data_IF_164251066677
#
_entry.id   IF_164251066677
#
_cell.length_a   1.000
_cell.length_b   1.000
_cell.length_c   1.000
_cell.angle_alpha   90.00
_cell.angle_beta   90.00
_cell.angle_gamma   90.00
#
_symmetry.space_group_name_H-M   'P 1'
#
loop_
_entity.id
_entity.type
_entity.pdbx_description
1 polymer ?
#
# COMPACT_ATOMS: atom_id res chain seq x y z
N UNK A 1 -11.34 -65.54 63.95
CA UNK A 1 -12.66 -65.33 64.13
C UNK A 1 -13.28 -63.76 63.41
N UNK A 2 -13.21 -63.75 62.21
CA UNK A 2 -13.35 -62.84 61.94
C UNK A 2 -14.78 -61.86 62.14
N UNK A 3 -14.11 -60.49 61.81
CA UNK A 3 -14.96 -59.23 62.13
C UNK A 3 -15.10 -58.48 60.84
N UNK A 4 -15.97 -58.37 60.14
CA UNK A 4 -16.28 -57.82 58.53
C UNK A 4 -16.50 -56.43 59.11
N UNK A 5 -15.77 -55.57 58.62
CA UNK A 5 -16.33 -54.01 58.94
C UNK A 5 -17.03 -53.59 57.96
N UNK A 6 -18.17 -53.09 57.61
CA UNK A 6 -18.96 -52.68 56.75
C UNK A 6 -18.21 -51.21 57.12
N UNK A 7 -17.98 -50.50 55.82
CA UNK A 7 -17.62 -48.82 55.41
C UNK A 7 -18.98 -48.63 54.64
N UNK A 8 -19.82 -48.11 55.35
CA UNK A 8 -20.72 -47.14 54.58
C UNK A 8 -20.00 -45.98 53.89
N UNK A 9 -20.12 -45.77 52.32
CA UNK A 9 -19.79 -44.79 51.76
C UNK A 9 -21.08 -43.95 51.17
N UNK A 10 -20.92 -42.73 52.09
CA UNK A 10 -21.63 -41.67 51.66
C UNK A 10 -20.90 -41.24 50.41
N UNK A 11 -22.07 -41.15 49.11
CA UNK A 11 -22.21 -40.82 48.17
C UNK A 11 -22.36 -39.41 48.27
N UNK A 12 -21.15 -38.71 48.59
CA UNK A 12 -21.95 -36.98 48.29
C UNK A 12 -21.33 -36.76 46.73
N UNK A 13 -23.16 -36.82 45.60
CA UNK A 13 -22.99 -36.26 44.59
C UNK A 13 -22.40 -35.08 44.27
N UNK A 14 -21.08 -34.67 44.32
CA UNK A 14 -20.56 -33.90 43.57
C UNK A 14 -21.56 -33.41 42.26
N UNK A 15 -22.09 -32.73 42.05
CA UNK A 15 -22.60 -32.47 40.84
C UNK A 15 -21.80 -30.99 40.07
N UNK A 16 -20.23 -31.79 39.31
CA UNK A 16 -19.71 -30.42 39.10
C UNK A 16 -20.35 -30.25 37.85
N UNK A 17 -20.85 -29.19 37.96
CA UNK A 17 -21.62 -28.32 37.00
C UNK A 17 -19.56 -27.97 35.77
N UNK A 18 -19.63 -28.78 35.16
CA UNK A 18 -18.48 -28.75 33.88
C UNK A 18 -19.43 -27.18 33.40
N UNK A 19 -18.74 -25.89 33.37
CA UNK A 19 -18.31 -24.87 33.15
C UNK A 19 -18.18 -25.20 31.63
N UNK A 20 -18.60 -25.97 30.11
CA UNK A 20 -18.21 -25.81 29.08
C UNK A 20 -18.00 -24.41 28.89
N UNK A 21 -16.26 -24.17 28.64
CA UNK A 21 -15.63 -23.01 28.38
C UNK A 21 -15.87 -22.69 26.71
N UNK A 22 -16.54 -23.90 26.22
CA UNK A 22 -17.32 -23.63 24.86
C UNK A 22 -18.07 -22.59 24.55
N UNK A 23 -18.98 -22.02 25.18
CA UNK A 23 -20.26 -21.51 25.14
C UNK A 23 -20.44 -19.62 25.10
N UNK A 24 -19.45 -19.57 25.55
CA UNK A 24 -18.85 -17.72 25.64
C UNK A 24 -18.37 -17.42 24.42
N UNK A 25 -18.75 -17.76 23.07
CA UNK A 25 -18.61 -17.07 22.04
C UNK A 25 -18.77 -15.36 21.98
N UNK A 26 -18.19 -14.74 22.52
CA UNK A 26 -18.15 -13.38 22.67
C UNK A 26 -18.43 -13.37 21.16
N UNK A 27 -19.12 -12.00 20.76
CA UNK A 27 -19.34 -11.70 19.59
C UNK A 27 -18.10 -11.50 18.56
N UNK A 28 -17.24 -11.78 18.20
CA UNK A 28 -16.14 -11.67 17.55
C UNK A 28 -16.87 -10.36 17.03
N UNK A 29 -16.90 -9.12 17.21
CA UNK A 29 -16.67 -8.43 16.26
C UNK A 29 -15.47 -8.33 15.42
N UNK A 30 -15.96 -8.76 14.22
CA UNK A 30 -15.26 -8.60 12.60
C UNK A 30 -14.74 -7.36 12.47
N UNK A 31 -13.35 -7.14 12.92
CA UNK A 31 -12.60 -5.74 12.49
C UNK A 31 -12.85 -5.51 10.92
N UNK A 32 -13.85 -4.59 10.55
CA UNK A 32 -13.60 -4.53 9.14
C UNK A 32 -12.45 -3.68 8.85
N UNK A 33 -11.78 -4.61 7.93
CA UNK A 33 -10.63 -3.84 7.55
C UNK A 33 -11.09 -3.06 6.40
N UNK A 34 -10.43 -1.74 5.83
CA UNK A 34 -11.05 -0.84 4.91
C UNK A 34 -9.43 -0.71 4.17
N UNK A 35 -9.08 -0.65 2.82
CA UNK A 35 -8.09 -0.35 1.71
C UNK A 35 -8.30 0.97 1.11
N UNK A 36 -7.60 1.90 1.51
CA UNK A 36 -7.57 3.03 0.49
C UNK A 36 -6.07 3.31 -0.10
N UNK A 37 -6.50 4.61 -0.98
CA UNK A 37 -5.53 4.72 -2.27
C UNK A 37 -5.41 6.44 -1.61
N UNK A 38 -4.01 6.82 -1.48
CA UNK A 38 -3.45 7.93 -1.15
C UNK A 38 -4.19 9.10 -2.26
N UNK A 39 -4.50 10.35 -1.98
CA UNK A 39 -5.58 11.03 -2.38
C UNK A 39 -6.37 10.93 -3.09
N UNK A 40 -7.31 9.79 -3.03
CA UNK A 40 -8.53 8.88 -3.62
C UNK A 40 -9.64 9.47 -2.36
N UNK A 41 -10.68 8.63 -2.79
CA UNK A 41 -12.11 9.06 -1.73
C UNK A 41 -12.03 7.50 -1.48
N UNK A 42 -12.28 7.41 0.01
CA UNK A 42 -12.28 6.47 0.71
C UNK A 42 -13.38 6.16 1.45
N UNK A 43 -14.32 5.32 1.70
CA UNK A 43 -15.48 5.34 2.57
C UNK A 43 -15.13 3.98 3.48
N UNK A 44 -15.67 4.40 4.27
CA UNK A 44 -15.45 3.71 6.14
C UNK A 44 -17.04 3.21 6.10
N UNK A 45 -17.64 1.47 5.52
CA UNK A 45 -18.70 1.38 5.95
C UNK A 45 -19.16 1.29 6.82
N UNK A 46 -20.55 1.68 7.59
CA UNK A 46 -21.01 1.30 9.16
C UNK A 46 -22.68 1.43 8.81
N UNK A 47 -23.30 0.33 9.78
CA UNK A 47 -25.10 0.43 9.53
C UNK A 47 -25.03 1.16 10.96
N UNK A 48 -25.94 1.49 11.44
CA UNK A 48 -27.10 1.72 12.72
C UNK A 48 -28.54 1.23 12.70
N UNK A 49 -28.47 0.61 13.83
CA UNK A 49 -29.71 0.26 13.99
C UNK A 49 -30.38 1.17 14.95
N UNK A 50 -31.82 1.98 15.33
CA UNK A 50 -32.21 2.77 16.23
C UNK A 50 -32.88 3.58 16.07
N UNK A 51 -33.93 4.11 17.16
CA UNK A 51 -34.70 5.36 16.33
C UNK A 51 -34.34 6.71 16.19
N UNK A 52 -33.71 7.02 17.12
CA UNK A 52 -32.69 7.97 17.26
C UNK A 52 -31.37 8.24 16.34
N UNK A 53 -31.24 8.94 14.78
CA UNK A 53 -30.24 9.23 14.39
C UNK A 53 -29.63 10.46 14.86
N UNK A 54 -28.54 9.55 15.71
CA UNK A 54 -27.17 10.36 16.27
C UNK A 54 -26.06 9.39 15.74
N UNK A 55 -25.04 10.53 15.01
CA UNK A 55 -24.05 9.51 14.33
C UNK A 55 -22.96 10.24 15.12
N UNK A 56 -21.35 9.65 15.38
CA UNK A 56 -20.30 10.48 15.60
C UNK A 56 -19.11 9.64 15.10
N UNK A 57 -18.37 10.07 14.53
CA UNK A 57 -16.88 9.76 13.80
C UNK A 57 -15.99 9.48 14.52
N UNK A 58 -14.82 8.82 15.43
CA UNK A 58 -13.74 9.67 15.92
C UNK A 58 -12.53 8.55 15.07
N UNK A 59 -11.36 9.35 14.97
CA UNK A 59 -10.23 8.64 15.11
C UNK A 59 -9.25 8.51 16.60
N UNK A 60 -9.43 7.07 17.06
CA UNK A 60 -9.16 6.84 18.07
C UNK A 60 -7.39 6.64 18.20
N UNK A 61 -6.59 6.00 16.85
CA UNK A 61 -5.24 6.26 16.55
C UNK A 61 -4.65 7.36 17.14
N UNK A 62 -5.39 8.92 17.44
CA UNK A 62 -4.89 9.76 17.15
C UNK A 62 -5.21 10.75 18.41
N UNK A 63 -5.89 10.17 19.15
CA UNK A 63 -6.38 10.75 20.13
C UNK A 63 -7.71 11.16 20.37
N UNK A 64 -8.62 10.36 20.11
CA UNK A 64 -10.45 10.86 19.40
C UNK A 64 -10.54 11.69 19.27
N UNK A 65 -10.10 12.29 17.85
CA UNK A 65 -10.33 12.94 17.14
C UNK A 65 -11.38 13.05 16.52
N UNK A 66 -12.99 14.26 16.76
CA UNK A 66 -13.71 14.46 15.56
C UNK A 66 -13.49 14.44 14.69
N UNK A 67 -13.94 13.39 14.11
CA UNK A 67 -13.79 13.32 12.32
C UNK A 67 -15.02 13.89 11.64
N UNK A 68 -16.63 13.42 11.93
CA UNK A 68 -17.79 13.69 11.66
C UNK A 68 -18.98 13.69 12.68
N UNK A 69 -19.67 14.45 12.70
CA UNK A 69 -20.90 14.28 13.54
C UNK A 69 -22.00 14.73 13.03
N UNK A 70 -23.07 14.01 12.94
CA UNK A 70 -24.28 13.85 12.39
C UNK A 70 -25.75 14.08 13.50
N UNK A 71 -26.59 15.00 13.61
CA UNK A 71 -27.58 14.98 15.01
C UNK A 71 -28.42 16.20 14.53
N UNK A 72 -29.86 15.86 15.02
CA UNK A 72 -31.07 16.71 14.60
C UNK A 72 -31.18 16.80 13.20
N UNK A 73 -30.73 15.76 12.31
CA UNK A 73 -30.72 15.85 11.06
C UNK A 73 -29.99 16.52 10.25
N UNK A 74 -28.70 16.88 10.64
CA UNK A 74 -27.88 17.64 10.34
C UNK A 74 -26.29 17.67 10.46
N UNK A 75 -25.54 17.73 9.60
CA UNK A 75 -24.36 17.67 10.00
C UNK A 75 -23.94 19.06 11.19
N UNK A 76 -23.20 18.09 12.32
CA UNK A 76 -22.33 19.25 13.38
C UNK A 76 -20.74 19.60 13.48
N UNK A 77 -20.56 19.98 12.05
CA UNK A 77 -19.07 20.49 12.13
C UNK A 77 -18.34 21.13 12.94
N UNK A 78 -18.64 21.71 14.08
CA UNK A 78 -18.37 22.78 15.02
C UNK A 78 -16.80 22.35 15.70
N UNK A 79 -17.13 20.89 16.25
CA UNK A 79 -16.22 20.16 17.17
C UNK A 79 -15.27 19.24 15.90
N UNK A 80 -15.44 19.41 14.91
CA UNK A 80 -14.71 18.90 13.86
C UNK A 80 -13.70 18.98 13.93
N UNK A 81 -12.42 18.25 14.23
CA UNK A 81 -11.03 18.06 13.94
C UNK A 81 -10.50 18.95 12.58
N UNK A 82 -9.56 19.91 12.65
CA UNK A 82 -9.27 20.39 11.47
C UNK A 82 -8.32 20.03 10.14
N UNK A 83 -8.29 18.68 10.57
CA UNK A 83 -7.49 17.50 9.89
C UNK A 83 -7.99 16.59 9.05
N UNK A 84 -10.13 16.88 9.11
CA UNK A 84 -11.21 16.50 8.38
C UNK A 84 -12.03 17.73 8.04
N UNK A 85 -11.70 18.84 7.91
CA UNK A 85 -12.55 19.92 7.80
C UNK A 85 -12.67 19.90 6.20
N UNK A 86 -13.67 20.09 5.18
CA UNK A 86 -13.67 19.57 4.11
C UNK A 86 -13.53 18.55 3.44
N UNK A 87 -13.35 17.33 4.51
CA UNK A 87 -13.03 16.11 3.55
C UNK A 87 -13.72 14.67 3.78
N UNK A 88 -14.81 15.26 4.57
CA UNK A 88 -16.05 14.25 5.16
C UNK A 88 -17.36 14.47 4.52
N UNK A 89 -18.02 13.58 4.44
CA UNK A 89 -19.27 13.59 4.35
C UNK A 89 -19.71 12.09 4.71
N UNK A 90 -21.67 11.97 4.75
CA UNK A 90 -22.26 10.93 5.42
C UNK A 90 -23.48 11.08 4.26
N UNK A 91 -23.27 9.78 3.68
CA UNK A 91 -25.01 9.36 2.61
C UNK A 91 -25.77 10.02 3.38
N UNK A 92 -26.40 11.26 3.61
CA UNK A 92 -27.57 11.54 4.48
C UNK A 92 -29.00 11.12 3.55
N UNK A 93 -28.95 10.55 2.02
CA UNK A 93 -30.08 10.05 1.93
C UNK A 93 -30.19 8.84 1.82
N UNK A 94 -29.23 7.88 2.46
CA UNK A 94 -29.04 6.78 3.10
C UNK A 94 -29.28 6.48 4.31
N UNK A 95 -29.06 7.90 5.22
CA UNK A 95 -29.24 7.39 6.90
C UNK A 95 -30.55 7.24 7.27
N UNK A 96 -31.62 7.37 6.47
CA UNK A 96 -32.58 6.48 7.12
C UNK A 96 -33.23 5.06 6.69
N UNK A 97 -32.05 4.51 5.72
CA UNK A 97 -31.94 3.27 5.78
C UNK A 97 -31.23 2.52 6.78
N UNK A 98 -30.43 3.12 7.65
CA UNK A 98 -29.66 2.93 8.81
C UNK A 98 -28.38 2.66 7.97
N UNK A 99 -27.97 3.51 7.28
CA UNK A 99 -26.41 3.65 6.36
C UNK A 99 -25.69 5.26 7.05
N UNK A 100 -24.66 4.65 7.82
CA UNK A 100 -23.98 5.75 8.61
C UNK A 100 -22.18 5.40 7.98
N UNK A 101 -22.30 5.17 7.54
CA UNK A 101 -20.86 5.02 6.57
C UNK A 101 -20.27 6.53 6.47
N UNK A 102 -19.26 6.76 6.51
CA UNK A 102 -18.41 8.04 6.24
C UNK A 102 -17.76 7.78 4.90
N UNK A 103 -17.71 8.93 4.10
CA UNK A 103 -16.73 9.26 2.93
C UNK A 103 -15.81 10.07 3.09
N UNK A 104 -14.33 9.76 3.20
CA UNK A 104 -13.34 10.49 3.19
C UNK A 104 -12.65 10.42 2.06
N UNK A 105 -12.50 12.17 1.97
CA UNK A 105 -11.81 12.57 0.47
C UNK A 105 -9.97 12.61 0.75
N UNK A 106 -9.51 12.85 -0.62
CA UNK A 106 -7.81 13.37 -0.60
C UNK A 106 -7.62 12.37 0.86
N UNK A 107 -7.14 10.81 0.98
CA UNK A 107 -6.65 10.58 1.79
C UNK A 107 -5.16 10.49 1.80
N UNK A 108 -4.74 10.80 3.09
CA UNK A 108 -3.31 11.29 3.27
C UNK A 108 -3.09 9.91 4.31
N UNK A 109 -1.63 9.81 4.91
CA UNK A 109 -1.24 8.57 5.62
C UNK A 109 -1.44 9.22 6.82
N UNK A 110 -1.57 10.11 7.50
CA UNK A 110 -2.45 10.34 8.99
C UNK A 110 -3.69 10.03 8.82
N UNK A 111 -4.65 9.83 7.92
CA UNK A 111 -5.47 9.43 8.23
C UNK A 111 -6.04 7.84 8.68
N UNK A 112 -4.13 7.02 8.04
CA UNK A 112 -4.59 5.32 8.71
C UNK A 112 -4.69 5.44 10.51
N UNK A 113 -5.43 4.46 10.51
CA UNK A 113 -5.64 4.16 11.77
C UNK A 113 -6.98 3.88 12.46
N UNK A 114 -7.57 3.48 13.51
CA UNK A 114 -8.43 3.07 14.28
C UNK A 114 -9.66 4.28 13.98
N UNK A 115 -10.93 3.83 13.40
CA UNK A 115 -11.81 4.92 13.75
C UNK A 115 -12.69 4.40 14.26
N UNK A 116 -13.63 4.70 15.41
CA UNK A 116 -15.01 4.09 16.10
C UNK A 116 -16.20 5.30 15.42
N UNK A 117 -17.26 4.32 15.20
CA UNK A 117 -18.59 5.05 15.41
C UNK A 117 -19.14 5.09 16.53
N UNK A 118 -19.70 5.88 17.10
CA UNK A 118 -20.66 6.05 17.94
C UNK A 118 -22.14 6.40 17.41
N UNK A 119 -23.22 5.41 18.20
CA UNK A 119 -24.46 6.23 17.31
C UNK A 119 -25.31 5.90 18.90
N UNK A 120 -26.73 6.30 19.03
CA UNK A 120 -27.09 6.55 20.16
C UNK A 120 -27.13 5.20 21.17
N UNK A 121 -27.38 4.31 20.71
CA UNK A 121 -27.40 2.64 21.34
C UNK A 121 -26.24 1.72 20.59
N UNK A 122 -25.23 1.98 19.62
CA UNK A 122 -24.27 0.90 18.98
C UNK A 122 -23.00 2.06 18.80
N UNK A 123 -22.28 1.11 19.33
CA UNK A 123 -20.74 1.91 19.48
C UNK A 123 -19.46 -0.01 18.11
N UNK A 124 -19.24 0.95 16.66
CA UNK A 124 -18.56 0.04 16.20
C UNK A 124 -17.02 0.21 16.37
N UNK A 125 -16.09 -0.49 15.88
CA UNK A 125 -14.45 -0.20 15.45
C UNK A 125 -14.49 -0.31 13.94
N UNK A 126 -14.57 0.52 13.08
CA UNK A 126 -13.36 0.13 11.82
C UNK A 126 -11.71 0.52 11.64
N UNK A 127 -11.04 -0.63 11.18
CA UNK A 127 -9.84 -0.09 11.22
C UNK A 127 -9.61 0.16 9.73
N UNK A 128 -9.35 1.27 9.55
CA UNK A 128 -8.57 1.80 8.12
C UNK A 128 -7.34 1.18 8.36
N UNK A 129 -6.94 0.31 7.72
CA UNK A 129 -5.89 -0.44 8.41
C UNK A 129 -4.36 -0.74 6.88
N UNK A 130 -4.98 -0.30 5.61
CA UNK A 130 -4.27 -0.26 4.43
C UNK A 130 -4.36 1.00 3.60
N UNK A 131 -3.60 1.73 3.61
CA UNK A 131 -3.14 2.68 2.76
C UNK A 131 -1.81 2.41 1.96
N UNK A 132 -2.35 2.52 0.34
CA UNK A 132 -1.75 2.72 -0.70
C UNK A 132 -1.04 4.09 -1.50
N UNK A 133 -0.01 3.98 -1.31
CA UNK A 133 0.42 5.11 -2.82
C UNK A 133 1.03 4.08 -3.78
N UNK A 134 0.37 3.76 -4.71
CA UNK A 134 1.48 2.74 -5.00
C UNK A 134 2.41 2.75 -6.26
N UNK A 135 3.63 1.71 -6.97
CA UNK A 135 4.64 2.64 -7.79
C UNK A 135 3.94 2.87 -8.56
N UNK A 136 3.93 4.20 -8.78
CA UNK A 136 3.09 4.85 -10.35
C UNK A 136 4.40 4.57 -11.70
N UNK A 137 5.94 4.75 -11.14
CA UNK A 137 6.74 5.33 -12.26
C UNK A 137 7.84 4.75 -11.57
N UNK A 138 8.65 3.87 -11.92
CA UNK A 138 10.39 3.16 -12.09
C UNK A 138 11.21 4.11 -13.37
N UNK A 139 11.70 5.18 -12.97
CA UNK A 139 12.76 5.51 -14.20
C UNK A 139 13.85 4.91 -13.86
N UNK A 140 14.70 4.19 -14.69
CA UNK A 140 15.80 4.02 -14.91
C UNK A 140 16.64 4.52 -16.05
N UNK A 141 17.74 5.27 -15.78
CA UNK A 141 18.85 6.02 -16.54
C UNK A 141 20.48 5.85 -16.45
N UNK A 142 21.04 6.30 -17.14
CA UNK A 142 22.71 6.02 -17.41
C UNK A 142 23.16 7.33 -16.44
N UNK A 143 23.84 7.00 -15.73
CA UNK A 143 24.82 7.53 -14.54
C UNK A 143 26.20 8.12 -15.09
N UNK A 144 27.36 8.72 -14.53
CA UNK A 144 28.42 8.65 -14.61
C UNK A 144 29.31 7.37 -14.85
N UNK A 145 29.08 6.62 -13.71
CA UNK A 145 29.33 5.40 -13.18
C UNK A 145 28.54 3.89 -13.54
N UNK A 146 27.71 4.03 -13.91
CA UNK A 146 26.94 3.03 -13.57
C UNK A 146 25.01 3.60 -14.18
N UNK A 147 24.27 2.67 -13.31
CA UNK A 147 22.68 2.97 -14.35
C UNK A 147 22.26 3.17 -12.79
N UNK A 148 21.33 4.01 -12.78
CA UNK A 148 20.02 4.85 -11.40
C UNK A 148 19.07 4.70 -11.51
N UNK A 149 18.38 3.54 -10.84
CA UNK A 149 16.82 3.52 -10.65
C UNK A 149 16.33 4.15 -9.42
N UNK A 150 15.18 5.10 -10.06
CA UNK A 150 14.62 6.03 -8.65
C UNK A 150 13.07 5.61 -9.21
N UNK A 151 12.58 5.71 -7.90
CA UNK A 151 10.84 5.94 -8.05
C UNK A 151 10.37 6.95 -6.96
N UNK A 152 9.34 6.97 -6.48
CA UNK A 152 8.76 8.31 -5.89
C UNK A 152 7.03 8.33 -5.24
N UNK A 153 7.14 9.16 -4.59
CA UNK A 153 6.06 9.35 -3.96
C UNK A 153 4.93 7.83 -3.10
N UNK A 154 5.99 6.59 -2.51
CA UNK A 154 5.25 5.38 -2.59
C UNK A 154 4.74 5.41 -0.92
N UNK A 155 3.50 4.52 -0.79
CA UNK A 155 3.54 4.07 0.52
C UNK A 155 2.70 3.09 0.37
N UNK A 156 3.05 1.87 1.20
CA UNK A 156 4.20 1.75 2.53
C UNK A 156 5.45 1.50 2.09
N UNK A 157 6.46 1.71 3.01
CA UNK A 157 7.95 1.95 2.42
C UNK A 157 8.75 0.95 1.43
N UNK A 158 9.21 0.98 0.77
CA UNK A 158 9.26 0.34 -0.76
C UNK A 158 10.54 -0.40 -0.18
N UNK A 159 10.49 -1.17 -1.23
CA UNK A 159 12.13 -2.20 -1.69
C UNK A 159 12.40 -1.84 -3.12
N UNK A 160 13.81 -1.92 -3.26
CA UNK A 160 14.18 -1.81 -5.04
C UNK A 160 15.74 -3.36 -4.71
N UNK A 161 15.22 -3.74 -5.98
CA UNK A 161 15.99 -5.05 -6.17
C UNK A 161 16.29 -4.90 -7.99
N UNK A 162 17.41 -4.85 -8.30
CA UNK A 162 18.05 -5.41 -8.96
C UNK A 162 18.52 -7.01 -9.77
N UNK A 163 17.99 -6.99 -10.76
CA UNK A 163 18.42 -8.19 -11.78
C UNK A 163 18.75 -8.22 -13.05
N UNK A 164 19.75 -9.21 -13.63
CA UNK A 164 20.13 -9.39 -14.87
C UNK A 164 19.62 -10.37 -16.21
N UNK A 165 19.56 -10.16 -16.82
CA UNK A 165 19.52 -10.90 -18.13
C UNK A 165 20.51 -11.01 -19.04
N UNK A 166 21.02 -12.60 -19.55
CA UNK A 166 20.64 -13.71 -18.46
C UNK A 166 21.20 -13.77 -17.07
N UNK A 167 20.53 -14.37 -16.48
CA UNK A 167 20.92 -14.70 -14.94
C UNK A 167 22.58 -14.71 -14.01
N UNK A 168 22.98 -13.70 -13.52
CA UNK A 168 24.25 -13.67 -13.44
C UNK A 168 24.93 -13.86 -11.89
N UNK A 169 25.59 -14.89 -11.58
CA UNK A 169 25.35 -15.00 -10.21
C UNK A 169 26.67 -14.00 -9.76
N UNK A 170 26.97 -12.64 -10.05
CA UNK A 170 27.80 -11.69 -9.84
C UNK A 170 27.13 -11.18 -8.91
N UNK A 171 28.53 -10.30 -8.02
CA UNK A 171 27.53 -9.34 -7.02
C UNK A 171 27.83 -7.89 -7.60
N UNK A 172 26.89 -7.36 -7.76
CA UNK A 172 27.30 -5.95 -7.98
C UNK A 172 27.21 -4.40 -6.99
N UNK A 173 27.86 -3.85 -6.71
CA UNK A 173 28.00 -3.10 -6.01
C UNK A 173 27.04 -1.51 -6.26
N UNK A 174 26.18 -1.84 -5.01
CA UNK A 174 24.90 -0.76 -5.15
C UNK A 174 24.83 0.19 -4.09
N UNK A 175 24.56 1.21 -4.04
CA UNK A 175 24.41 2.12 -3.06
C UNK A 175 22.41 2.70 -3.15
N UNK A 176 21.72 2.01 -2.17
CA UNK A 176 20.13 2.44 -2.05
C UNK A 176 19.87 3.14 -0.85
N UNK A 177 19.16 4.26 -1.33
CA UNK A 177 18.18 5.42 -0.16
C UNK A 177 17.32 5.66 -0.34
N UNK A 178 16.47 5.91 0.79
CA UNK A 178 15.41 6.11 0.88
C UNK A 178 14.79 6.91 1.63
N UNK A 179 14.64 7.55 1.90
CA UNK A 179 13.84 9.33 1.86
C UNK A 179 12.46 9.07 2.24
N UNK A 180 11.85 10.09 3.26
CA UNK A 180 10.57 10.04 3.50
C UNK A 180 10.40 11.82 3.49
N UNK A 181 8.97 11.56 2.40
CA UNK A 181 8.92 13.14 2.28
C UNK A 181 8.21 13.68 3.32
N UNK A 182 7.41 15.16 3.77
CA UNK A 182 6.95 16.00 4.39
C UNK A 182 5.58 15.43 4.48
N UNK A 183 4.73 14.46 3.14
CA UNK A 183 3.70 14.15 3.48
C UNK A 183 3.70 12.46 3.78
N UNK A 184 4.86 11.83 4.24
CA UNK A 184 5.33 10.61 5.12
C UNK A 184 5.33 9.67 3.86
N UNK A 185 5.01 10.10 2.52
CA UNK A 185 5.57 9.28 1.21
C UNK A 185 6.92 8.68 0.80
N UNK A 186 7.13 7.75 0.14
CA UNK A 186 8.21 7.19 0.15
C UNK A 186 9.27 7.42 -0.88
N UNK A 187 10.59 7.68 -1.47
CA UNK A 187 11.11 8.39 -2.37
C UNK A 187 12.43 7.21 -2.18
N UNK A 188 12.61 6.63 -3.04
CA UNK A 188 13.23 5.33 -3.25
C UNK A 188 14.12 5.32 -4.33
N UNK A 189 15.85 5.22 -4.54
CA UNK A 189 16.57 5.56 -5.67
C UNK A 189 17.80 4.66 -4.89
N UNK A 190 18.01 3.57 -6.21
CA UNK A 190 19.44 2.69 -6.42
C UNK A 190 20.34 3.32 -7.38
N UNK A 191 21.56 3.40 -7.44
CA UNK A 191 23.20 3.34 -8.16
C UNK A 191 23.85 1.96 -7.76
N UNK A 192 23.53 1.53 -9.24
CA UNK A 192 24.17 0.27 -9.96
C UNK A 192 25.40 0.89 -9.94
N UNK A 193 26.73 0.66 -10.03
CA UNK A 193 28.15 0.67 -10.35
C UNK A 193 28.37 -0.39 -11.36
N UNK A 194 28.74 -0.13 -12.59
CA UNK A 194 28.83 -1.41 -13.71
C UNK A 194 30.56 -0.98 -13.56
N UNK A 195 31.29 -2.49 -13.91
CA UNK A 195 32.59 -2.86 -14.59
C UNK A 195 32.90 -2.99 -15.74
N UNK A 196 33.89 -3.29 -16.27
CA UNK A 196 34.06 -3.45 -17.57
C UNK A 196 33.22 -4.57 -18.36
N UNK A 197 33.59 -6.12 -17.20
CA UNK A 197 32.65 -6.88 -17.43
C UNK A 197 31.62 -7.43 -17.65
N UNK A 198 30.76 -6.07 -17.78
CA UNK A 198 28.86 -6.23 -17.65
C UNK A 198 28.67 -5.83 -19.17
N UNK A 199 29.18 -5.94 -19.89
CA UNK A 199 28.88 -5.41 -21.38
C UNK A 199 27.40 -6.20 -21.57
N UNK A 200 27.72 -7.87 -21.66
CA UNK A 200 26.75 -9.00 -22.22
C UNK A 200 25.35 -9.11 -21.01
N UNK A 201 25.43 -7.89 -20.12
CA UNK A 201 24.23 -8.38 -19.15
C UNK A 201 23.00 -7.34 -19.03
N UNK A 202 21.69 -7.51 -19.18
CA UNK A 202 20.39 -6.60 -19.37
C UNK A 202 20.11 -6.44 -17.96
N UNK A 203 20.11 -4.86 -17.66
CA UNK A 203 19.41 -5.10 -16.34
C UNK A 203 18.45 -4.68 -15.74
N UNK A 204 17.22 -4.74 -15.02
CA UNK A 204 16.75 -4.85 -14.46
C UNK A 204 15.83 -4.28 -13.28
N UNK A 205 15.22 -3.07 -12.92
CA UNK A 205 15.36 -2.27 -11.49
C UNK A 205 14.07 -2.61 -10.90
N UNK A 206 13.44 -3.40 -10.18
CA UNK A 206 12.16 -3.65 -9.97
C UNK A 206 12.15 -2.40 -8.14
N UNK A 207 11.08 -1.76 -8.38
CA UNK A 207 10.48 -1.29 -7.08
C UNK A 207 8.95 -1.79 -6.31
N UNK A 208 8.90 -2.61 -5.09
CA UNK A 208 7.60 -3.41 -4.83
C UNK A 208 7.30 -2.82 -3.54
N UNK A 209 6.09 -2.67 -3.28
CA UNK A 209 5.27 -2.61 -2.21
C UNK A 209 4.90 -4.00 -1.53
N UNK A 210 4.26 -4.01 -0.70
CA UNK A 210 3.63 -5.44 0.09
C UNK A 210 2.53 -6.05 -1.31
N UNK A 211 1.84 -4.91 -1.52
CA UNK A 211 0.67 -5.00 -2.69
C UNK A 211 0.85 -4.78 -4.37
N UNK A 212 1.58 -3.98 -4.25
CA UNK A 212 2.00 -3.57 -5.60
C UNK A 212 3.66 -3.83 -6.22
N UNK A 213 3.76 -3.71 -7.08
CA UNK A 213 5.29 -4.08 -8.19
C UNK A 213 5.36 -3.44 -9.50
N UNK A 214 6.55 -2.57 -9.50
CA UNK A 214 6.74 -2.20 -11.09
C UNK A 214 8.28 -2.17 -11.65
N UNK A 215 9.10 -3.29 -12.59
CA UNK A 215 9.88 -3.23 -12.97
C UNK A 215 10.24 -2.88 -14.71
N UNK A 216 11.17 -2.09 -14.48
CA UNK A 216 11.59 -1.88 -15.93
C UNK A 216 12.95 -1.98 -15.81
N UNK A 217 13.01 -2.42 -16.91
CA UNK A 217 14.39 -3.38 -17.92
C UNK A 217 15.23 -1.77 -18.09
N UNK A 218 16.52 -2.04 -18.16
CA UNK A 218 17.12 -0.80 -18.69
C UNK A 218 17.89 -1.44 -19.85
N UNK A 219 17.52 -0.81 -20.94
CA UNK A 219 18.54 -0.77 -22.70
C UNK A 219 19.33 -0.05 -22.66
N UNK A 220 20.24 -0.66 -22.96
CA UNK A 220 21.68 -0.22 -23.37
C UNK A 220 21.29 0.62 -24.83
N UNK A 221 21.75 2.17 -24.40
CA UNK A 221 21.02 2.48 -25.64
C UNK A 221 22.22 2.13 -27.12
N UNK A 222 23.53 1.88 -26.35
CA UNK A 222 24.39 2.07 -26.99
C UNK A 222 24.12 0.63 -28.42
N UNK A 223 23.11 0.08 -27.52
CA UNK A 223 23.06 -1.79 -28.74
C UNK A 223 22.24 -1.35 -29.46
N UNK A 224 20.78 -0.90 -29.25
CA UNK A 224 19.95 -0.34 -30.39
C UNK A 224 20.28 0.62 -31.29
N UNK A 225 21.27 1.86 -30.43
CA UNK A 225 21.82 2.43 -31.62
C UNK A 225 22.51 1.59 -32.68
N UNK A 226 23.33 0.85 -32.64
CA UNK A 226 24.51 0.10 -33.56
C UNK A 226 23.24 -0.61 -34.00
N UNK A 227 22.39 -1.52 -33.55
CA UNK A 227 21.61 -2.20 -34.12
C UNK A 227 20.72 -1.32 -35.63
N UNK A 228 20.20 0.07 -34.90
CA UNK A 228 19.85 0.44 -36.23
C UNK A 228 19.80 0.68 -36.74
N UNK A 229 21.56 1.41 -36.50
CA UNK A 229 22.41 2.20 -37.52
C UNK A 229 23.10 0.61 -38.75
N UNK A 230 23.20 -0.28 -38.31
CA UNK A 230 23.51 -1.72 -38.71
C UNK A 230 22.18 -1.84 -39.78
N UNK A 231 21.14 -1.85 -39.08
CA UNK A 231 19.62 -2.22 -39.44
C UNK A 231 19.60 -1.04 -41.27
N UNK A 232 19.98 0.11 -41.03
CA UNK A 232 19.64 1.36 -41.38
C UNK A 232 20.64 0.73 -42.90
N UNK A 233 22.29 0.72 -42.76
CA UNK A 233 23.35 0.31 -43.25
C UNK A 233 22.97 -0.88 -44.55
N UNK A 234 22.43 -1.62 -43.48
CA UNK A 234 21.84 -3.18 -44.67
C UNK A 234 20.57 -2.55 -46.13
N UNK A 235 19.68 -1.64 -45.11
CA UNK A 235 18.57 -0.91 -45.32
C UNK A 235 19.28 -0.57 -47.02
N UNK A 236 20.11 0.20 -46.68
CA UNK A 236 20.77 1.48 -48.52
C UNK A 236 21.51 0.57 -49.06
N UNK A 237 22.11 -0.56 -48.43
CA UNK A 237 22.92 -1.39 -49.25
C UNK A 237 22.03 -2.21 -50.57
N UNK A 238 21.16 -2.73 -49.78
CA UNK A 238 19.86 -3.50 -50.86
C UNK A 238 18.94 -2.82 -51.55
N UNK A 239 18.95 -1.65 -51.29
CA UNK A 239 18.45 -0.50 -52.18
C UNK A 239 19.26 0.11 -53.18
N UNK A 240 20.70 -0.12 -53.31
CA UNK A 240 21.51 0.16 -54.10
C UNK A 240 22.18 1.47 -54.10
N UNK A 241 22.12 2.05 -52.84
CA UNK A 241 22.37 3.85 -52.57
C UNK A 241 23.47 3.51 -52.03
N UNK A 242 24.54 4.14 -52.49
CA UNK A 242 26.12 4.43 -52.09
C UNK A 242 25.86 5.11 -50.47
N UNK A 243 26.42 4.56 -49.69
CA UNK A 243 26.77 5.33 -48.48
C UNK A 243 27.75 6.15 -48.43
N UNK A 244 26.84 7.55 -48.41
CA UNK A 244 28.43 8.49 -47.89
C UNK A 244 29.10 8.73 -46.32
N UNK A 245 29.59 8.44 -45.74
CA UNK A 245 30.28 8.10 -44.83
C UNK A 245 30.17 9.50 -43.48
N UNK A 246 30.17 10.38 -44.30
CA UNK A 246 29.76 11.66 -43.88
C UNK A 246 28.29 11.48 -42.66
N UNK A 247 27.08 11.33 -43.15
CA UNK A 247 26.04 11.00 -42.25
C UNK A 247 26.38 10.20 -40.51
N UNK A 248 27.62 9.20 -40.78
CA UNK A 248 27.82 8.75 -39.19
C UNK A 248 28.00 9.63 -38.49
N UNK A 249 28.86 10.02 -38.89
CA UNK A 249 29.70 11.25 -37.85
C UNK A 249 28.58 12.67 -37.63
N UNK A 250 27.45 13.21 -38.47
CA UNK A 250 26.88 13.67 -37.89
C UNK A 250 25.34 12.81 -36.31
N UNK A 251 25.21 11.75 -36.57
CA UNK A 251 24.36 11.27 -35.48
C UNK A 251 25.50 10.90 -33.97
N UNK A 252 26.78 10.84 -34.47
CA UNK A 252 27.76 10.51 -33.19
C UNK A 252 28.36 11.55 -32.79
N UNK A 253 28.09 13.10 -33.24
CA UNK A 253 28.24 14.16 -32.49
C UNK A 253 27.11 14.68 -31.76
N UNK A 254 25.58 13.90 -31.68
CA UNK A 254 24.77 14.86 -30.76
C UNK A 254 24.85 13.97 -29.22
N UNK A 255 25.37 13.04 -29.34
CA UNK A 255 25.31 12.16 -28.20
C UNK A 255 27.11 12.15 -27.26
#
# INVERSE_FOLDING_TARGET
KHLKGFFFFTTHWFIFFRLNADDVSLPVVADTEVSCIFMESCMLPCSYSGSDVVIHWFQVSAGDLNVHSFYNNQDQLKLQSERFRGRTSLFNDQISAGIASLQLTKVEVQDEGRYNYEGADQKNTIFFSFLEAPVHKVDVYQGENGITCRSEGIYPKPELTWSTSPPSSLTFKNTTTVNQTEQQLYNISSSLILSGSDHDLNFSCTVSTRRNRKSVAFLKMLTVIIAAAVAFIIYTYKKGKQFHFTSLKFILKFY
#
